data_IF_548511376867
#
_entry.id   IF_548511376867
#
_cell.length_a   1.000
_cell.length_b   1.000
_cell.length_c   1.000
_cell.angle_alpha   90.00
_cell.angle_beta   90.00
_cell.angle_gamma   90.00
#
_symmetry.space_group_name_H-M   'P 1'
#
loop_
_entity.id
_entity.type
_entity.pdbx_description
1 polymer ?
#
# COMPACT_ATOMS: atom_id res chain seq x y z
N UNK A 1 -17.84 4.10 61.41
CA UNK A 1 -18.01 2.80 61.04
C UNK A 1 -17.89 3.18 59.00
N UNK A 2 -18.24 4.74 58.76
CA UNK A 2 -18.67 4.98 57.29
C UNK A 2 -16.84 5.58 57.32
N UNK A 3 -16.49 6.24 57.77
CA UNK A 3 -14.77 6.52 57.49
C UNK A 3 -13.87 5.56 57.46
N UNK A 4 -13.71 4.32 58.27
CA UNK A 4 -13.10 3.08 57.92
C UNK A 4 -13.45 2.42 56.68
N UNK A 5 -14.38 2.45 55.94
CA UNK A 5 -14.79 2.20 54.72
C UNK A 5 -14.31 2.75 53.54
N UNK A 6 -14.55 4.14 54.00
CA UNK A 6 -13.96 4.81 52.57
C UNK A 6 -12.32 4.91 52.81
N UNK A 7 -11.67 4.63 53.54
CA UNK A 7 -10.02 4.21 53.27
C UNK A 7 -9.64 3.14 52.68
N UNK A 8 -10.60 1.91 52.87
CA UNK A 8 -10.44 0.69 52.35
C UNK A 8 -10.46 0.60 50.98
N UNK A 9 -11.90 1.13 50.48
CA UNK A 9 -11.92 1.44 49.39
C UNK A 9 -11.33 2.30 48.10
N UNK A 10 -10.25 3.65 48.77
CA UNK A 10 -9.70 4.33 48.16
C UNK A 10 -8.31 4.01 48.13
N UNK A 11 -7.87 2.40 49.51
CA UNK A 11 -6.67 1.77 49.51
C UNK A 11 -6.64 0.87 47.93
N UNK A 12 -7.80 0.43 47.54
CA UNK A 12 -8.20 -0.51 46.48
C UNK A 12 -8.06 -0.08 45.18
N UNK A 13 -8.45 1.29 45.08
CA UNK A 13 -8.26 1.81 43.67
C UNK A 13 -6.87 2.44 43.26
N UNK A 14 -6.30 1.37 42.71
CA UNK A 14 -4.49 1.50 41.73
C UNK A 14 -4.91 2.58 40.98
N UNK A 15 -4.29 3.84 41.24
CA UNK A 15 -4.41 5.16 40.23
C UNK A 15 -2.93 4.28 39.56
N UNK A 16 -3.05 3.43 38.23
CA UNK A 16 -1.98 3.08 37.28
C UNK A 16 -2.02 4.79 36.46
N UNK A 17 -0.60 4.91 35.94
CA UNK A 17 -0.16 6.03 35.33
C UNK A 17 -0.25 5.72 33.97
N UNK A 18 -0.59 6.72 32.76
CA UNK A 18 -0.63 6.70 31.48
C UNK A 18 0.28 5.66 31.01
N UNK A 19 1.47 5.53 31.38
CA UNK A 19 2.39 5.41 31.16
C UNK A 19 2.67 3.58 31.38
N UNK A 20 1.77 3.07 32.44
CA UNK A 20 1.94 1.68 33.14
C UNK A 20 0.61 1.64 32.32
N UNK A 21 -0.46 1.99 32.17
CA UNK A 21 -1.62 1.23 31.22
C UNK A 21 -1.00 0.80 29.78
N UNK A 22 0.05 1.97 28.86
CA UNK A 22 0.73 1.84 27.96
C UNK A 22 1.51 0.72 27.94
N UNK A 23 2.16 0.24 29.10
CA UNK A 23 3.20 -1.02 29.19
C UNK A 23 2.45 -1.99 29.15
N UNK A 24 1.25 -2.19 30.43
CA UNK A 24 0.37 -3.32 30.05
C UNK A 24 -0.05 -3.39 28.91
N UNK A 25 -0.12 -2.52 27.84
CA UNK A 25 -1.29 -2.31 27.00
C UNK A 25 0.00 -3.17 25.73
N UNK A 26 1.26 -2.58 25.88
CA UNK A 26 2.47 -3.36 24.89
C UNK A 26 2.46 -4.95 25.58
N UNK A 27 2.40 -5.32 26.70
CA UNK A 27 2.24 -6.70 27.31
C UNK A 27 1.08 -7.51 26.42
N UNK A 28 0.01 -6.83 26.69
CA UNK A 28 -1.22 -7.59 26.14
C UNK A 28 -1.34 -7.75 24.09
N UNK A 29 -0.90 -6.64 23.82
CA UNK A 29 0.19 -6.97 22.22
C UNK A 29 1.15 -8.46 22.24
N UNK A 30 -0.01 -9.58 21.32
CA UNK A 30 1.20 -10.44 21.02
C UNK A 30 2.74 -9.71 20.72
N UNK A 31 3.68 -10.25 21.55
CA UNK A 31 4.98 -10.36 20.91
C UNK A 31 4.89 -10.57 19.79
N UNK A 32 5.36 -9.32 19.08
CA UNK A 32 5.94 -9.37 17.34
C UNK A 32 6.68 -10.37 17.60
N UNK A 33 6.54 -11.46 17.50
CA UNK A 33 7.64 -12.69 16.68
C UNK A 33 7.48 -12.16 15.30
N UNK A 34 8.64 -11.80 14.73
CA UNK A 34 9.43 -12.20 13.31
C UNK A 34 8.03 -12.30 12.53
N UNK A 35 7.26 -11.39 12.20
CA UNK A 35 6.30 -10.54 11.26
C UNK A 35 7.21 -10.60 10.07
N UNK A 36 7.66 -11.56 9.34
CA UNK A 36 7.15 -11.52 7.56
C UNK A 36 6.80 -10.42 7.26
N UNK A 37 7.06 -9.58 6.53
CA UNK A 37 6.55 -7.94 6.82
C UNK A 37 4.83 -8.18 5.79
N UNK A 38 4.23 -8.82 6.37
CA UNK A 38 2.73 -8.74 6.11
C UNK A 38 1.76 -7.28 6.27
N UNK A 39 1.35 -7.15 5.21
CA UNK A 39 0.42 -5.65 4.98
C UNK A 39 -0.90 -6.03 4.87
N UNK A 40 -1.06 -6.87 3.67
CA UNK A 40 -2.38 -7.17 3.13
C UNK A 40 -2.97 -8.54 3.72
N UNK A 41 -1.97 -9.13 4.20
CA UNK A 41 -1.97 -11.01 4.45
C UNK A 41 -1.97 -11.71 3.36
N UNK A 42 -1.48 -11.24 2.01
CA UNK A 42 -1.42 -11.70 0.76
C UNK A 42 0.02 -11.81 0.41
N UNK A 43 0.49 -13.18 0.91
CA UNK A 43 1.89 -13.40 0.21
C UNK A 43 2.37 -13.15 -0.88
N UNK A 44 1.77 -13.02 -2.15
CA UNK A 44 1.90 -12.15 -3.53
C UNK A 44 2.23 -10.88 -3.52
N UNK A 45 1.52 -10.08 -2.82
CA UNK A 45 1.14 -8.75 -2.90
C UNK A 45 2.66 -8.60 -1.88
N UNK A 46 2.90 -8.37 -0.72
CA UNK A 46 3.23 -8.33 0.60
C UNK A 46 4.96 -8.94 0.02
N UNK A 47 5.23 -9.71 -0.44
CA UNK A 47 6.16 -9.84 -1.12
C UNK A 47 6.74 -8.96 -2.18
N UNK A 48 6.27 -8.57 -3.00
CA UNK A 48 6.11 -7.53 -3.53
C UNK A 48 6.40 -5.75 -3.14
N UNK A 49 5.19 -6.02 -2.13
CA UNK A 49 5.65 -4.58 -1.58
C UNK A 49 6.98 -4.31 -0.43
N UNK A 50 7.27 -5.69 0.17
CA UNK A 50 8.62 -5.96 0.83
C UNK A 50 9.74 -5.11 -0.10
N UNK A 51 10.07 -5.50 -1.03
CA UNK A 51 10.62 -4.86 -2.05
C UNK A 51 11.20 -3.30 -2.09
N UNK A 52 9.66 -3.05 -2.28
CA UNK A 52 9.71 -1.35 -2.73
C UNK A 52 9.39 -0.36 -1.58
N UNK A 53 9.14 -1.20 -0.09
CA UNK A 53 9.00 -0.65 1.27
C UNK A 53 10.45 -0.79 2.13
N UNK A 54 11.63 -1.65 1.93
CA UNK A 54 12.33 -1.94 2.72
C UNK A 54 12.95 -0.74 2.42
N UNK A 55 14.17 -0.46 3.38
CA UNK A 55 15.11 0.87 3.24
C UNK A 55 16.59 0.07 2.70
N UNK A 56 17.29 0.94 2.41
CA UNK A 56 18.55 -0.13 1.53
C UNK A 56 19.54 0.05 2.92
N UNK A 57 19.36 -1.48 2.66
CA UNK A 57 20.47 -1.80 4.24
C UNK A 57 21.83 -0.27 4.25
N UNK A 58 22.33 -0.23 5.67
CA UNK A 58 22.83 0.89 6.13
C UNK A 58 24.74 0.17 5.73
N UNK A 59 25.16 1.16 4.72
CA UNK A 59 26.66 0.67 4.44
C UNK A 59 27.47 0.21 5.27
N UNK A 60 28.51 -0.57 4.94
CA UNK A 60 28.81 -1.14 5.87
C UNK A 60 30.45 0.10 5.99
N UNK A 61 30.12 0.75 7.62
CA UNK A 61 31.60 1.70 8.03
C UNK A 61 32.21 0.45 8.42
N UNK A 62 33.41 0.43 7.65
CA UNK A 62 34.87 0.22 7.51
C UNK A 62 35.41 1.41 7.39
N UNK A 63 36.33 2.11 8.29
CA UNK A 63 37.43 1.69 8.50
C UNK A 63 37.66 1.93 9.90
N UNK A 64 38.43 0.66 10.92
CA UNK A 64 39.06 0.86 11.91
C UNK A 64 40.31 1.39 12.26
N UNK A 65 40.94 2.41 12.73
CA UNK A 65 42.30 3.14 13.08
C UNK A 65 43.00 1.91 13.52
N UNK A 66 44.13 1.42 12.63
CA UNK A 66 45.03 0.35 13.16
C UNK A 66 46.35 1.60 12.15
N UNK A 67 47.46 1.59 13.67
CA UNK A 67 48.16 2.45 13.49
C UNK A 67 49.54 1.80 13.13
N UNK A 68 50.30 2.75 12.84
CA UNK A 68 51.91 2.85 12.64
C UNK A 68 52.48 1.30 11.33
N UNK A 69 53.22 2.50 10.26
CA UNK A 69 54.59 1.89 9.66
C UNK A 69 54.61 3.05 8.67
N UNK A 70 55.75 4.18 9.37
CA UNK A 70 57.04 4.64 8.12
C UNK A 70 58.07 3.47 7.92
N UNK A 71 58.57 3.50 6.40
CA UNK A 71 59.73 4.39 6.17
C UNK A 71 59.74 5.17 4.34
N UNK A 72 60.31 6.17 4.48
CA UNK A 72 61.24 6.85 3.53
C UNK A 72 60.85 7.31 2.12
N UNK A 73 60.86 8.55 1.91
CA UNK A 73 61.70 9.09 1.02
C UNK A 73 62.00 8.47 -0.77
N UNK A 74 61.65 9.25 -1.66
CA UNK A 74 62.54 9.46 -2.82
C UNK A 74 61.37 10.78 -3.40
N UNK A 75 62.77 12.04 -3.90
CA UNK A 75 62.14 12.95 -4.72
C UNK A 75 61.84 12.68 -5.98
N UNK A 76 61.03 13.83 -6.72
CA UNK A 76 61.47 14.32 -7.89
C UNK A 76 60.51 15.23 -7.64
N UNK A 77 59.70 16.17 -8.81
CA UNK A 77 61.19 17.47 -9.39
C UNK A 77 59.82 17.80 -10.79
N UNK A 78 59.37 18.92 -10.43
CA UNK A 78 58.87 20.02 -11.77
C UNK A 78 57.10 19.32 -11.64
N UNK A 79 56.50 21.08 -11.75
CA UNK A 79 56.92 22.16 -11.98
C UNK A 79 55.90 23.19 -12.46
N UNK A 80 55.53 23.98 -11.72
CA UNK A 80 54.93 25.45 -11.97
C UNK A 80 53.71 25.36 -12.98
N UNK A 81 52.72 26.41 -12.58
CA UNK A 81 52.17 26.92 -13.24
C UNK A 81 50.73 28.23 -12.59
N UNK A 82 51.32 29.20 -12.09
CA UNK A 82 50.19 30.24 -11.56
C UNK A 82 50.12 30.70 -12.51
N UNK A 83 48.50 31.14 -12.75
CA UNK A 83 47.92 32.65 -12.22
C UNK A 83 46.87 32.84 -11.63
N UNK A 84 46.23 32.75 -10.58
CA UNK A 84 45.72 34.33 -9.82
C UNK A 84 44.75 35.69 -10.96
N UNK A 85 43.48 35.25 -10.00
CA UNK A 85 43.35 36.54 -9.17
C UNK A 85 42.29 36.27 -8.25
N UNK A 86 42.42 36.83 -7.31
CA UNK A 86 41.74 38.44 -5.91
C UNK A 86 40.59 38.66 -6.52
N UNK A 87 39.92 39.28 -5.14
CA UNK A 87 40.18 39.56 -4.46
C UNK A 87 38.96 39.47 -2.92
N UNK A 88 38.92 38.74 -1.78
CA UNK A 88 39.50 39.58 -0.43
C UNK A 88 37.92 40.41 -0.33
N UNK A 89 37.67 39.96 1.08
CA UNK A 89 37.49 40.75 2.21
C UNK A 89 37.22 40.18 3.26
N UNK A 90 38.88 40.65 3.91
CA UNK A 90 38.76 39.84 5.63
C UNK A 90 38.53 41.41 6.23
N UNK A 91 37.63 41.25 7.66
CA UNK A 91 37.78 42.75 8.79
C UNK A 91 38.12 41.87 10.03
N UNK A 92 38.99 41.79 10.65
CA UNK A 92 39.52 41.31 11.81
C UNK A 92 37.90 41.68 12.91
N UNK A 93 38.11 41.23 14.08
CA UNK A 93 38.28 41.53 15.26
C UNK A 93 39.23 40.49 16.62
N UNK A 94 40.04 40.73 16.66
CA UNK A 94 40.88 40.75 18.22
C UNK A 94 40.84 39.57 18.94
N UNK A 95 41.79 38.49 19.13
CA UNK A 95 41.85 38.31 20.63
C UNK A 95 42.53 38.81 21.70
N UNK A 96 41.62 38.38 22.67
CA UNK A 96 42.17 38.65 24.36
C UNK A 96 42.04 37.79 25.28
N UNK A 97 42.95 36.84 25.32
CA UNK A 97 43.31 35.82 26.37
C UNK A 97 43.07 36.80 27.53
N UNK A 98 42.31 35.90 28.54
CA UNK A 98 42.32 35.88 30.23
C UNK A 98 42.05 35.18 31.14
N UNK A 99 42.65 34.52 31.72
CA UNK A 99 43.11 33.60 32.96
C UNK A 99 41.75 32.97 33.39
N UNK A 100 41.92 31.60 33.72
CA UNK A 100 41.54 30.48 34.09
C UNK A 100 40.55 30.87 35.42
N UNK A 101 38.95 30.09 35.59
CA UNK A 101 38.94 29.63 37.09
C UNK A 101 38.19 28.51 36.55
N UNK A 102 38.35 27.19 37.89
CA UNK A 102 38.12 25.86 37.84
C UNK A 102 36.52 26.32 37.80
N UNK A 103 35.60 25.06 36.98
CA UNK A 103 33.82 24.70 37.09
C UNK A 103 34.25 23.41 36.90
N UNK A 104 34.11 22.32 37.87
CA UNK A 104 33.96 20.88 37.68
C UNK A 104 32.82 20.46 36.41
N UNK A 105 33.49 20.23 35.42
CA UNK A 105 32.86 19.50 34.55
C UNK A 105 31.99 18.25 34.77
N UNK A 106 30.44 18.30 34.98
CA UNK A 106 29.87 17.42 35.44
C UNK A 106 29.94 16.57 34.21
N UNK A 107 30.25 15.51 33.46
CA UNK A 107 29.94 14.66 32.34
C UNK A 107 28.45 14.32 32.65
N UNK A 108 27.70 14.88 31.82
CA UNK A 108 26.68 13.91 31.72
C UNK A 108 26.46 12.63 31.58
N UNK A 109 25.96 11.65 31.80
CA UNK A 109 25.53 10.21 31.89
C UNK A 109 24.55 10.68 30.12
N UNK A 110 24.76 9.54 29.42
CA UNK A 110 24.36 9.65 28.34
C UNK A 110 22.96 8.78 28.55
N UNK A 111 21.75 10.01 28.86
CA UNK A 111 20.47 9.20 28.91
C UNK A 111 20.28 8.57 27.39
N UNK A 112 19.85 7.29 27.13
CA UNK A 112 19.68 6.23 26.05
C UNK A 112 18.48 7.51 25.61
N UNK A 113 19.04 8.10 23.98
CA UNK A 113 18.14 9.16 23.28
C UNK A 113 16.95 7.46 23.15
N UNK A 114 15.82 7.47 22.74
CA UNK A 114 14.34 6.96 22.53
C UNK A 114 15.06 6.80 20.93
N UNK A 115 15.45 5.57 20.38
CA UNK A 115 15.89 5.07 19.27
C UNK A 115 14.44 5.33 18.69
N UNK A 116 14.45 6.24 17.45
CA UNK A 116 13.75 6.53 16.21
C UNK A 116 13.40 5.10 15.81
N UNK A 117 12.19 5.13 16.14
CA UNK A 117 11.73 3.41 15.77
C UNK A 117 11.15 3.79 14.21
N UNK A 118 12.17 3.66 13.89
CA UNK A 118 11.83 3.81 11.91
C UNK A 118 10.21 3.18 11.77
N UNK A 119 9.29 4.32 12.28
CA UNK A 119 8.44 4.33 11.64
C UNK A 119 7.76 3.49 9.84
N UNK A 120 7.11 2.50 9.77
CA UNK A 120 7.35 1.57 8.71
C UNK A 120 6.43 2.44 8.02
N UNK A 121 6.98 2.67 6.65
CA UNK A 121 6.27 3.49 5.78
C UNK A 121 4.67 2.81 5.00
N UNK A 122 3.65 3.21 5.19
CA UNK A 122 2.39 2.91 4.70
C UNK A 122 2.32 2.16 3.50
N UNK A 123 1.94 1.20 3.02
CA UNK A 123 1.90 0.79 1.33
C UNK A 123 0.88 2.17 0.62
N UNK A 124 1.04 2.68 -0.57
CA UNK A 124 0.26 2.92 -1.40
C UNK A 124 0.70 1.87 -2.82
N UNK A 125 -0.63 1.22 -3.37
CA UNK A 125 -0.87 0.69 -4.09
C UNK A 125 -1.87 0.86 -5.46
N UNK A 126 -1.28 1.30 -6.50
CA UNK A 126 -1.66 1.71 -7.69
C UNK A 126 -2.22 0.43 -8.28
N UNK A 127 -3.68 -0.23 -8.75
CA UNK A 127 -4.24 -0.83 -9.78
C UNK A 127 -4.63 -0.16 -11.18
N UNK A 128 -3.69 -0.27 -12.28
CA UNK A 128 -3.88 0.14 -13.49
C UNK A 128 -4.48 -1.11 -14.82
N UNK A 129 -5.02 -0.99 -15.75
CA UNK A 129 -5.07 -1.62 -16.71
C UNK A 129 -5.36 -1.09 -17.90
N UNK A 130 -5.36 -0.89 -19.22
CA UNK A 130 -5.20 -0.50 -20.22
C UNK A 130 -6.78 -1.13 -20.96
N UNK A 131 -7.53 -2.06 -20.23
CA UNK A 131 -8.69 -2.86 -20.72
C UNK A 131 -9.25 -2.65 -19.57
N UNK A 132 -10.82 -2.33 -19.78
CA UNK A 132 -12.19 -2.41 -18.63
C UNK A 132 -12.09 -3.83 -18.62
N UNK A 133 -13.26 -4.33 -17.79
CA UNK A 133 -13.53 -5.36 -17.13
C UNK A 133 -12.14 -6.66 -16.81
N UNK A 134 -10.83 -5.45 -16.74
CA UNK A 134 -9.50 -6.21 -16.35
C UNK A 134 -9.62 -7.00 -14.62
N UNK A 135 -10.40 -7.01 -14.18
CA UNK A 135 -10.54 -7.37 -12.64
C UNK A 135 -10.24 -6.44 -11.43
N UNK A 136 -9.72 -5.15 -11.73
CA UNK A 136 -9.08 -4.34 -10.68
C UNK A 136 -10.46 -4.20 -9.53
N UNK A 137 -11.53 -4.04 -9.63
CA UNK A 137 -12.33 -3.98 -8.64
C UNK A 137 -13.02 -5.59 -7.94
N UNK A 138 -12.57 -6.51 -8.65
CA UNK A 138 -12.48 -8.02 -7.99
C UNK A 138 -11.25 -8.03 -7.15
N UNK A 139 -10.32 -7.68 -7.58
CA UNK A 139 -8.96 -7.70 -6.57
C UNK A 139 -9.27 -6.68 -5.20
N UNK A 140 -9.61 -5.53 -6.16
CA UNK A 140 -10.20 -4.83 -4.33
C UNK A 140 -11.40 -5.06 -3.39
N UNK A 141 -12.28 -6.31 -4.53
CA UNK A 141 -12.83 -6.74 -2.84
C UNK A 141 -12.86 -7.85 -2.21
N UNK A 142 -11.52 -8.31 -3.02
CA UNK A 142 -10.67 -9.82 -1.97
C UNK A 142 -9.64 -8.93 -1.31
N UNK A 143 -9.39 -7.72 -1.53
CA UNK A 143 -8.05 -7.07 -0.22
C UNK A 143 -9.54 -7.01 0.81
N UNK A 144 -10.75 -5.91 0.32
CA UNK A 144 -11.56 -5.86 1.44
C UNK A 144 -12.09 -6.46 1.83
N UNK A 145 -12.24 -8.18 1.50
CA UNK A 145 -12.42 -9.51 2.47
C UNK A 145 -11.65 -9.90 3.00
N UNK A 146 -10.50 -10.06 2.77
CA UNK A 146 -9.14 -10.01 3.97
C UNK A 146 -8.75 -9.40 5.13
N UNK A 147 -9.48 -7.73 4.89
CA UNK A 147 -9.03 -6.81 5.60
C UNK A 147 -10.42 -7.06 6.61
N UNK A 148 -11.64 -7.31 6.40
CA UNK A 148 -12.67 -7.16 7.79
C UNK A 148 -13.09 -8.41 8.35
N UNK A 149 -12.98 -9.33 7.53
CA UNK A 149 -12.99 -10.69 7.48
C UNK A 149 -12.08 -10.68 9.10
N UNK A 150 -12.19 -11.96 10.45
CA UNK A 150 -11.10 -11.89 11.26
C UNK A 150 -9.84 -12.82 11.06
N UNK A 151 -9.31 -13.08 12.08
CA UNK A 151 -7.78 -13.80 11.84
C UNK A 151 -8.30 -15.28 11.97
N UNK A 152 -9.45 -15.53 12.42
CA UNK A 152 -9.38 -17.02 13.30
C UNK A 152 -11.05 -16.92 13.48
N UNK A 153 -11.68 -18.03 12.76
CA UNK A 153 -13.05 -18.81 13.25
C UNK A 153 -13.20 -19.89 13.54
N UNK A 154 -13.71 -20.63 14.38
CA UNK A 154 -13.99 -21.99 15.00
C UNK A 154 -12.31 -22.88 15.39
N UNK A 155 -11.47 -21.79 15.57
CA UNK A 155 -10.40 -22.42 15.84
C UNK A 155 -9.39 -22.24 14.57
N UNK A 156 -10.26 -22.04 13.37
CA UNK A 156 -9.25 -22.57 12.07
C UNK A 156 -8.82 -21.19 11.92
N UNK A 157 -7.84 -20.51 11.13
CA UNK A 157 -7.05 -19.99 10.96
C UNK A 157 -7.60 -19.71 9.69
N UNK A 158 -8.51 -18.41 9.57
CA UNK A 158 -8.76 -17.92 8.11
C UNK A 158 -7.52 -16.66 7.61
N UNK A 159 -6.85 -15.85 7.72
CA UNK A 159 -6.00 -15.22 7.65
C UNK A 159 -6.58 -13.48 7.19
N UNK A 160 -7.68 -13.53 8.08
CA UNK A 160 -8.01 -11.93 8.02
C UNK A 160 -7.70 -11.12 9.08
N UNK A 161 -7.66 -9.81 9.03
CA UNK A 161 -6.89 -8.53 9.89
C UNK A 161 -8.28 -8.32 10.90
N UNK A 162 -9.80 -8.70 10.73
CA UNK A 162 -10.65 -8.20 11.80
C UNK A 162 -10.78 -6.41 11.99
N UNK A 163 -10.25 -5.83 10.87
CA UNK A 163 -10.48 -4.54 10.71
C UNK A 163 -11.60 -3.50 9.85
N UNK A 164 -11.52 -2.35 10.01
CA UNK A 164 -12.18 -1.77 9.16
C UNK A 164 -11.85 -1.14 8.22
N UNK A 165 -12.67 -0.93 7.04
CA UNK A 165 -11.97 -0.12 5.93
C UNK A 165 -13.01 1.07 5.51
N UNK A 166 -11.77 1.92 4.34
CA UNK A 166 -13.02 3.03 3.62
C UNK A 166 -13.38 2.45 2.40
N UNK A 167 -14.13 2.40 1.89
CA UNK A 167 -14.36 2.35 0.16
C UNK A 167 -14.90 3.69 -0.58
N UNK A 168 -14.29 4.08 -1.16
CA UNK A 168 -14.29 5.44 -1.88
C UNK A 168 -14.90 4.81 -3.28
N UNK A 169 -16.09 4.58 -3.56
CA UNK A 169 -16.55 4.62 -5.17
C UNK A 169 -16.94 5.75 -6.01
N UNK A 170 -16.07 6.00 -6.90
CA UNK A 170 -16.10 7.30 -7.18
C UNK A 170 -17.02 7.19 -8.90
N UNK A 171 -16.85 5.48 -9.34
CA UNK A 171 -17.28 5.49 -10.38
C UNK A 171 -18.56 4.72 -10.33
N UNK A 172 -19.71 4.66 -9.08
CA UNK A 172 -21.24 4.14 -8.97
C UNK A 172 -21.22 2.69 -9.47
N UNK A 173 -20.08 2.15 -9.26
CA UNK A 173 -20.09 0.76 -9.15
C UNK A 173 -19.86 -0.05 -8.04
N UNK A 174 -19.81 0.17 -7.15
CA UNK A 174 -19.91 -0.75 -5.96
C UNK A 174 -21.13 -1.39 -5.53
N UNK A 175 -20.76 -2.80 -5.62
CA UNK A 175 -21.53 -3.61 -4.98
C UNK A 175 -21.07 -4.77 -4.01
N UNK A 176 -22.17 -4.61 -3.00
CA UNK A 176 -22.18 -5.25 -1.58
C UNK A 176 -22.56 -6.74 -2.01
N UNK A 177 -23.57 -6.71 -3.05
CA UNK A 177 -23.47 -8.89 -3.20
C UNK A 177 -22.76 -9.19 -3.67
N UNK A 178 -21.82 -8.95 -4.74
CA UNK A 178 -20.45 -9.44 -4.92
C UNK A 178 -19.53 -9.55 -3.91
N UNK A 179 -19.57 -8.10 -2.92
CA UNK A 179 -18.31 -8.52 -1.96
C UNK A 179 -18.39 -9.57 -0.79
N UNK A 180 -19.87 -9.76 -0.27
CA UNK A 180 -20.22 -10.46 0.21
C UNK A 180 -19.85 -12.15 -0.45
N UNK A 181 -20.47 -12.63 -1.66
CA UNK A 181 -20.22 -13.76 -2.65
C UNK A 181 -18.42 -14.16 -2.44
N UNK A 182 -17.67 -12.67 -2.18
CA UNK A 182 -16.12 -12.28 -2.33
C UNK A 182 -15.81 -13.68 -1.02
N UNK A 183 -16.14 -13.03 -0.08
CA UNK A 183 -15.84 -12.75 1.10
C UNK A 183 -16.44 -14.49 1.65
N UNK A 184 -17.14 -14.92 1.48
CA UNK A 184 -18.08 -15.96 1.28
C UNK A 184 -17.00 -17.18 1.16
N UNK A 185 -16.65 -16.80 -0.18
CA UNK A 185 -15.86 -17.76 -0.71
C UNK A 185 -14.36 -17.89 -0.25
N UNK A 186 -13.77 -17.15 0.56
CA UNK A 186 -12.65 -16.80 0.93
C UNK A 186 -12.54 -17.48 1.96
N UNK A 187 -13.64 -17.55 3.19
CA UNK A 187 -13.92 -18.54 3.95
C UNK A 187 -13.95 -19.73 3.79
N UNK A 188 -14.56 -20.02 2.58
CA UNK A 188 -14.89 -21.51 2.41
C UNK A 188 -13.69 -22.19 2.09
N UNK A 189 -12.91 -21.28 1.27
CA UNK A 189 -11.43 -21.88 0.90
C UNK A 189 -10.96 -22.16 2.21
N UNK A 190 -10.28 -21.40 2.98
CA UNK A 190 -9.55 -21.19 3.80
C UNK A 190 -10.10 -22.51 4.73
N UNK A 191 -11.26 -22.69 5.31
CA UNK A 191 -12.04 -23.88 5.99
C UNK A 191 -11.80 -24.88 5.35
N UNK A 192 -11.74 -25.36 4.23
CA UNK A 192 -11.70 -26.08 3.69
C UNK A 192 -9.76 -26.56 3.55
N UNK A 193 -9.26 -25.66 3.05
CA UNK A 193 -7.58 -26.14 3.05
C UNK A 193 -7.20 -26.30 4.96
N UNK A 194 -7.70 -26.39 5.60
CA UNK A 194 -7.80 -26.35 6.97
C UNK A 194 -8.22 -28.06 7.30
N UNK A 195 -8.65 -28.52 7.04
CA UNK A 195 -8.74 -29.72 6.98
C UNK A 195 -7.93 -31.08 6.30
N UNK A 196 -7.53 -31.95 7.40
CA UNK A 196 -6.27 -32.64 7.43
C UNK A 196 -6.39 -33.62 5.65
N UNK A 197 -5.57 -33.63 5.31
CA UNK A 197 -5.15 -34.86 3.43
C UNK A 197 -5.36 -35.86 4.02
N UNK A 198 -6.45 -35.81 3.16
CA UNK A 198 -7.03 -37.58 3.18
C UNK A 198 -5.94 -38.83 3.27
N UNK A 199 -5.12 -38.38 2.60
CA UNK A 199 -3.64 -39.46 2.23
C UNK A 199 -2.81 -39.84 3.87
N UNK A 200 -3.04 -38.93 4.67
CA UNK A 200 -2.38 -39.37 5.70
C UNK A 200 -3.17 -40.30 6.61
N UNK A 201 -4.19 -40.86 6.42
CA UNK A 201 -5.13 -41.58 7.44
C UNK A 201 -4.80 -42.80 7.21
N UNK A 202 -3.81 -43.43 6.42
CA UNK A 202 -3.47 -44.78 6.41
C UNK A 202 -3.22 -45.67 7.34
N UNK A 203 -3.34 -45.21 8.74
CA UNK A 203 -2.90 -46.72 9.68
C UNK A 203 -3.58 -45.71 11.03
N UNK A 204 -4.16 -46.71 11.20
CA UNK A 204 -4.66 -47.29 12.92
C UNK A 204 -5.72 -46.33 13.18
N UNK A 205 -6.78 -46.75 14.05
CA UNK A 205 -7.84 -46.38 14.66
C UNK A 205 -8.85 -45.27 14.25
N UNK A 206 -10.02 -45.92 13.74
CA UNK A 206 -11.15 -45.09 13.67
C UNK A 206 -11.91 -44.09 14.89
N UNK A 207 -11.16 -42.92 15.42
CA UNK A 207 -12.06 -41.75 15.81
C UNK A 207 -12.52 -41.65 14.85
N UNK A 208 -13.86 -41.82 14.49
CA UNK A 208 -14.68 -40.56 13.44
C UNK A 208 -14.51 -39.55 13.71
N UNK A 209 -13.33 -38.91 13.72
CA UNK A 209 -13.27 -37.14 13.56
C UNK A 209 -14.71 -36.47 12.80
N UNK A 210 -15.41 -36.58 13.63
CA UNK A 210 -17.15 -35.48 12.75
C UNK A 210 -16.41 -34.40 11.79
N UNK A 211 -16.79 -34.70 10.54
CA UNK A 211 -16.25 -33.15 9.64
C UNK A 211 -17.29 -32.51 10.86
N UNK A 212 -17.08 -31.31 10.82
CA UNK A 212 -17.19 -30.01 11.22
C UNK A 212 -17.57 -29.23 10.14
N UNK A 213 -18.60 -29.87 9.36
CA UNK A 213 -19.47 -29.25 8.29
C UNK A 213 -19.92 -28.13 8.54
N UNK A 214 -19.18 -26.38 8.59
CA UNK A 214 -19.88 -25.28 9.22
C UNK A 214 -20.78 -25.10 8.47
N UNK A 215 -22.02 -25.18 9.18
CA UNK A 215 -23.32 -24.75 8.68
C UNK A 215 -22.90 -23.44 7.30
N UNK A 216 -23.55 -23.06 6.06
CA UNK A 216 -23.76 -22.16 5.51
C UNK A 216 -24.16 -20.73 5.76
N UNK A 217 -25.05 -21.03 6.60
CA UNK A 217 -25.79 -19.83 7.59
C UNK A 217 -24.85 -19.34 8.27
N UNK A 218 -23.83 -20.09 9.01
CA UNK A 218 -22.91 -19.44 10.17
C UNK A 218 -21.68 -18.91 8.99
N UNK A 219 -21.57 -19.12 7.89
CA UNK A 219 -20.43 -18.43 7.40
C UNK A 219 -21.45 -17.20 6.50
N UNK A 220 -22.55 -16.83 6.69
CA UNK A 220 -23.10 -15.94 6.01
C UNK A 220 -22.88 -14.84 7.03
N UNK A 221 -23.35 -15.45 8.67
CA UNK A 221 -23.44 -14.66 9.20
C UNK A 221 -22.38 -13.61 9.92
N UNK A 222 -21.08 -14.63 9.56
CA UNK A 222 -19.94 -14.41 9.94
C UNK A 222 -19.70 -13.13 8.83
N UNK A 223 -19.77 -13.52 7.57
CA UNK A 223 -19.15 -12.30 6.38
C UNK A 223 -20.16 -11.07 6.79
N UNK A 224 -21.78 -11.52 6.85
CA UNK A 224 -22.59 -10.08 7.58
C UNK A 224 -21.90 -9.43 8.64
N UNK A 225 -21.57 -9.95 9.56
CA UNK A 225 -21.00 -9.05 10.60
C UNK A 225 -19.46 -8.29 10.43
N UNK A 226 -18.57 -9.11 9.42
CA UNK A 226 -17.49 -8.22 8.65
C UNK A 226 -17.97 -7.24 7.41
N UNK A 227 -18.90 -7.49 6.86
CA UNK A 227 -18.91 -6.56 6.07
C UNK A 227 -19.60 -5.10 7.02
N UNK A 228 -20.29 -5.43 7.96
CA UNK A 228 -20.45 -3.85 9.05
C UNK A 228 -19.44 -3.11 8.85
N UNK A 229 -18.34 -3.97 8.73
CA UNK A 229 -17.26 -2.56 9.28
C UNK A 229 -16.29 -1.77 7.54
N UNK A 230 -17.53 -2.29 6.84
CA UNK A 230 -17.13 -1.12 5.26
C UNK A 230 -17.42 -0.07 5.47
N UNK A 231 -16.87 1.16 5.16
CA UNK A 231 -17.67 2.15 4.88
C UNK A 231 -17.58 2.96 3.82
N UNK A 232 -18.74 2.67 3.07
CA UNK A 232 -18.61 3.22 1.60
C UNK A 232 -19.29 4.59 1.37
N UNK A 233 -18.55 5.40 0.49
CA UNK A 233 -18.82 6.67 0.60
C UNK A 233 -18.62 6.99 -1.32
N UNK A 234 -19.96 7.48 -1.57
CA UNK A 234 -19.93 7.64 -3.44
C UNK A 234 -19.93 9.81 -3.62
N UNK A 235 -18.44 9.96 -3.76
CA UNK A 235 -18.78 11.23 -4.03
C UNK A 235 -18.74 11.48 -5.31
N UNK A 236 -19.53 12.13 -5.81
CA UNK A 236 -20.19 12.78 -7.03
C UNK A 236 -18.96 13.49 -8.09
N UNK A 237 -18.40 14.36 -7.67
CA UNK A 237 -17.23 15.05 -8.02
C UNK A 237 -15.52 14.87 -7.46
N UNK A 238 -14.41 15.60 -8.07
CA UNK A 238 -13.38 15.55 -7.28
C UNK A 238 -13.33 16.25 -6.06
N UNK A 239 -14.40 17.62 -6.01
CA UNK A 239 -14.16 18.41 -5.15
C UNK A 239 -15.11 17.64 -3.72
N UNK A 240 -16.30 16.77 -4.02
CA UNK A 240 -16.67 16.42 -2.99
C UNK A 240 -16.21 14.89 -2.25
N UNK A 241 -14.49 14.45 -3.49
CA UNK A 241 -14.16 13.36 -3.05
C UNK A 241 -13.00 14.12 -1.92
N UNK A 242 -12.75 15.07 -2.09
CA UNK A 242 -11.75 16.03 -1.32
C UNK A 242 -12.10 16.40 0.14
N UNK A 243 -13.74 16.99 -0.13
CA UNK A 243 -14.20 17.39 0.98
C UNK A 243 -14.62 15.76 2.11
N UNK A 244 -15.12 15.00 1.76
CA UNK A 244 -15.33 13.71 1.76
C UNK A 244 -14.16 13.21 2.95
N UNK A 245 -12.96 13.32 2.06
CA UNK A 245 -11.46 12.95 2.72
C UNK A 245 -11.14 13.42 3.79
N UNK A 246 -11.07 15.10 4.07
CA UNK A 246 -10.92 16.16 4.66
C UNK A 246 -12.07 15.74 6.09
N UNK A 247 -12.92 15.22 5.78
CA UNK A 247 -13.68 14.85 7.35
C UNK A 247 -13.70 13.33 7.56
N UNK A 248 -13.29 12.63 6.65
CA UNK A 248 -13.34 11.05 7.17
C UNK A 248 -12.82 10.67 7.91
N UNK A 249 -11.72 11.26 8.63
CA UNK A 249 -11.19 11.35 10.17
C UNK A 249 -12.34 11.73 11.72
N UNK A 250 -12.97 12.70 11.65
CA UNK A 250 -14.38 13.27 11.96
C UNK A 250 -15.41 11.94 12.29
N UNK A 251 -15.27 11.56 11.06
CA UNK A 251 -16.80 10.49 10.61
C UNK A 251 -15.76 8.76 11.52
N UNK A 252 -15.12 8.68 11.42
CA UNK A 252 -14.29 7.12 11.82
C UNK A 252 -14.36 7.51 13.31
N UNK A 253 -13.56 8.74 14.23
CA UNK A 253 -13.51 8.60 15.34
C UNK A 253 -14.15 8.82 15.87
N UNK A 254 -15.99 9.18 15.53
CA UNK A 254 -17.28 9.35 16.02
C UNK A 254 -17.74 7.74 16.40
N UNK A 255 -17.66 7.39 17.23
CA UNK A 255 -17.91 6.26 17.88
C UNK A 255 -19.37 5.87 18.18
N UNK A 256 -19.86 6.76 18.14
CA UNK A 256 -22.00 6.81 18.36
C UNK A 256 -21.85 6.59 16.04
N UNK A 257 -21.59 6.91 15.15
CA UNK A 257 -21.94 6.78 13.96
C UNK A 257 -21.91 5.28 13.32
N UNK A 258 -21.08 4.25 13.81
CA UNK A 258 -20.64 3.29 13.44
C UNK A 258 -20.19 2.04 14.12
N UNK A 259 -20.29 0.90 13.65
CA UNK A 259 -20.25 -0.29 14.76
C UNK A 259 -18.69 -0.26 14.68
N UNK A 260 -17.63 -0.31 13.82
CA UNK A 260 -16.35 0.06 13.54
C UNK A 260 -15.04 0.40 15.15
N UNK A 261 -16.06 1.18 16.12
CA UNK A 261 -14.98 2.04 16.99
C UNK A 261 -13.90 1.39 17.43
N UNK A 262 -14.12 -0.38 17.96
CA UNK A 262 -13.08 -1.12 18.10
C UNK A 262 -12.05 -1.75 17.15
N UNK A 263 -12.37 -1.05 15.73
CA UNK A 263 -11.30 -1.96 14.79
C UNK A 263 -10.20 -0.91 14.57
N UNK A 264 -8.95 -1.20 14.47
CA UNK A 264 -8.45 -0.61 13.22
C UNK A 264 -8.53 -0.35 12.02
N UNK A 265 -8.49 0.81 11.13
CA UNK A 265 -8.89 1.15 9.71
C UNK A 265 -7.67 0.81 8.83
N UNK A 266 -7.69 -0.63 8.25
CA UNK A 266 -6.46 -1.23 7.59
C UNK A 266 -6.23 -0.59 5.84
N UNK A 267 -7.35 -0.33 5.41
CA UNK A 267 -6.92 0.53 3.88
C UNK A 267 -7.93 1.57 3.75
N UNK A 268 -7.65 2.28 2.81
CA UNK A 268 -8.98 3.21 2.03
C UNK A 268 -8.61 2.81 1.02
N UNK A 269 -9.62 1.93 0.53
CA UNK A 269 -9.83 1.39 -1.00
C UNK A 269 -10.67 2.89 -2.06
N UNK A 270 -10.02 3.53 -3.13
CA UNK A 270 -10.30 4.45 -4.20
C UNK A 270 -10.71 3.83 -5.39
N UNK A 271 -12.09 3.09 -5.50
CA UNK A 271 -12.55 2.73 -6.90
C UNK A 271 -12.94 4.28 -7.89
N UNK A 272 -12.74 4.97 -8.88
CA UNK A 272 -11.27 5.15 -8.94
C UNK A 272 -10.74 6.22 -8.89
N UNK A 273 -9.35 6.24 -9.02
CA UNK A 273 -8.67 8.07 -9.11
C UNK A 273 -9.31 8.29 -10.14
N UNK A 274 -9.66 8.01 -11.29
CA UNK A 274 -9.43 8.62 -12.74
C UNK A 274 -10.78 9.00 -12.91
N UNK A 275 -12.05 8.61 -12.03
CA UNK A 275 -13.32 8.68 -12.32
C UNK A 275 -13.98 10.29 -12.78
N UNK A 276 -12.97 11.13 -11.92
CA UNK A 276 -13.36 12.78 -12.81
C UNK A 276 -12.57 13.24 -13.20
N UNK A 277 -11.48 13.05 -14.27
CA UNK A 277 -9.92 13.07 -14.89
C UNK A 277 -10.27 13.91 -15.53
N UNK A 278 -11.49 13.52 -16.53
CA UNK A 278 -11.76 14.28 -18.16
C UNK A 278 -12.67 15.81 -17.69
N UNK A 279 -13.57 15.57 -16.48
CA UNK A 279 -14.40 16.57 -16.15
C UNK A 279 -13.69 17.32 -15.68
N UNK A 280 -12.44 17.15 -14.70
CA UNK A 280 -11.92 17.98 -13.94
C UNK A 280 -10.91 18.70 -15.12
N UNK A 281 -10.59 18.10 -15.81
CA UNK A 281 -9.78 18.23 -17.38
C UNK A 281 -10.21 19.82 -17.91
N UNK A 282 -11.14 19.34 -18.29
CA UNK A 282 -12.49 20.47 -19.06
C UNK A 282 -12.32 21.71 -18.47
N UNK A 283 -12.83 21.57 -17.12
CA UNK A 283 -12.63 22.72 -15.97
C UNK A 283 -11.72 23.35 -16.22
N UNK A 284 -10.70 22.85 -15.51
CA UNK A 284 -9.10 23.05 -15.94
C UNK A 284 -9.19 23.80 -17.11
N UNK A 285 -9.60 23.52 -18.77
CA UNK A 285 -9.52 24.23 -19.99
C UNK A 285 -10.54 25.45 -19.68
N UNK A 286 -11.40 25.42 -19.35
CA UNK A 286 -12.14 26.63 -19.20
C UNK A 286 -11.64 28.01 -18.04
N UNK A 287 -11.09 27.82 -17.25
CA UNK A 287 -10.30 28.67 -16.29
C UNK A 287 -8.81 29.23 -17.24
N UNK A 288 -8.08 27.82 -17.62
CA UNK A 288 -7.21 29.05 -18.55
C UNK A 288 -7.57 29.74 -19.63
N UNK A 289 -8.64 29.55 -20.37
CA UNK A 289 -9.32 30.12 -21.49
C UNK A 289 -9.73 31.90 -20.90
N UNK A 290 -10.20 31.71 -19.51
CA UNK A 290 -10.58 33.09 -18.67
C UNK A 290 -9.40 33.78 -17.97
N UNK A 291 -8.03 33.00 -18.21
CA UNK A 291 -6.97 33.65 -18.29
C UNK A 291 -6.13 34.31 -19.23
N UNK A 292 -6.38 34.11 -20.58
CA UNK A 292 -6.20 35.13 -21.96
C UNK A 292 -6.14 35.52 -21.62
N UNK A 293 -4.58 36.58 -21.71
CA UNK A 293 -4.63 38.15 -21.95
C UNK A 293 -4.33 38.99 -20.14
N UNK A 294 -5.06 38.36 -19.57
CA UNK A 294 -4.56 38.42 -17.88
C UNK A 294 -3.04 38.53 -17.54
N UNK A 295 -2.70 39.58 -16.68
CA UNK A 295 -1.24 39.39 -16.26
C UNK A 295 -0.52 38.44 -15.28
N UNK A 296 -0.09 37.95 -15.28
CA UNK A 296 0.42 36.88 -14.75
C UNK A 296 0.78 37.13 -13.23
N UNK A 297 1.09 38.12 -12.52
CA UNK A 297 0.95 38.51 -11.01
C UNK A 297 -0.80 38.14 -10.64
N UNK A 298 -1.74 38.37 -11.55
CA UNK A 298 -3.28 38.68 -11.20
C UNK A 298 -3.73 36.72 -11.14
N UNK A 299 -2.93 36.22 -12.07
CA UNK A 299 -3.27 35.17 -12.33
C UNK A 299 -2.94 33.89 -11.04
N UNK A 300 -1.48 34.16 -10.91
CA UNK A 300 -0.84 33.80 -9.74
C UNK A 300 -1.33 34.07 -8.48
N UNK A 301 -2.06 35.53 -8.08
CA UNK A 301 -3.00 35.88 -7.08
C UNK A 301 -4.27 34.84 -6.74
N UNK A 302 -4.82 34.77 -7.97
CA UNK A 302 -6.39 34.24 -7.90
C UNK A 302 -5.87 32.71 -7.84
N UNK A 303 -4.58 31.77 -7.85
CA UNK A 303 -4.44 30.80 -7.90
C UNK A 303 -4.20 30.34 -6.50
N UNK A 304 -3.42 31.45 -6.04
CA UNK A 304 -2.69 31.30 -4.25
C UNK A 304 -4.38 31.60 -3.40
N UNK A 305 -5.06 32.14 -3.66
CA UNK A 305 -6.23 32.24 -3.04
C UNK A 305 -7.69 31.55 -3.40
N UNK A 306 -7.20 30.43 -4.48
CA UNK A 306 -8.50 29.69 -4.70
C UNK A 306 -9.83 30.05 -5.84
N UNK A 307 -9.20 30.78 -5.96
CA UNK A 307 -10.43 31.80 -6.98
C UNK A 307 -10.79 31.06 -8.26
N UNK A 308 -9.49 30.43 -8.67
CA UNK A 308 -9.72 29.78 -9.89
C UNK A 308 -9.76 28.75 -9.80
N UNK A 309 -10.25 27.41 -10.83
CA UNK A 309 -9.81 26.32 -10.42
C UNK A 309 -8.58 25.67 -11.49
N UNK A 310 -7.71 25.05 -10.75
CA UNK A 310 -6.61 24.38 -11.64
C UNK A 310 -6.47 23.09 -10.65
N UNK A 311 -6.69 22.03 -12.03
CA UNK A 311 -6.36 20.55 -11.99
C UNK A 311 -5.35 20.23 -10.87
N UNK A 312 -4.03 21.03 -11.28
CA UNK A 312 -2.67 20.23 -10.29
C UNK A 312 -3.12 20.45 -9.01
N UNK A 313 -3.61 21.40 -8.62
CA UNK A 313 -3.74 22.00 -6.98
C UNK A 313 -4.70 21.22 -6.90
N UNK A 314 -6.06 20.64 -7.03
CA UNK A 314 -6.95 19.68 -6.79
C UNK A 314 -6.23 18.36 -6.18
N UNK A 315 -5.77 17.86 -7.27
CA UNK A 315 -4.66 16.42 -7.48
C UNK A 315 -3.83 16.54 -6.12
N UNK A 316 -2.89 17.39 -6.03
CA UNK A 316 -2.07 17.33 -4.71
C UNK A 316 -2.88 17.69 -3.56
N UNK A 317 -3.87 18.22 -3.45
CA UNK A 317 -5.02 18.35 -2.09
C UNK A 317 -5.26 16.86 -1.97
N UNK A 318 -6.28 16.22 -2.90
CA UNK A 318 -5.88 14.43 -2.81
C UNK A 318 -5.51 13.66 -2.53
N UNK A 319 -3.70 13.89 -2.63
CA UNK A 319 -2.66 13.25 -2.58
C UNK A 319 -2.34 13.57 -0.91
N UNK A 320 -2.29 15.02 -0.47
CA UNK A 320 -2.24 15.49 0.64
C UNK A 320 -3.19 14.63 1.47
N UNK A 321 -4.18 15.04 1.13
CA UNK A 321 -5.54 14.43 2.34
C UNK A 321 -5.19 12.74 2.45
N UNK A 322 -4.93 12.15 1.27
CA UNK A 322 -4.92 10.96 1.36
C UNK A 322 -3.58 10.48 2.34
N UNK A 323 -2.38 10.98 1.89
CA UNK A 323 -0.96 10.73 3.10
C UNK A 323 -1.20 11.45 4.87
N UNK A 324 -2.44 12.52 4.92
CA UNK A 324 -3.12 13.05 6.17
C UNK A 324 -3.98 11.77 7.05
N UNK A 325 -4.52 10.89 5.96
CA UNK A 325 -5.08 9.90 6.54
C UNK A 325 -4.59 8.47 6.86
N UNK A 326 -3.73 8.45 5.94
CA UNK A 326 -2.61 7.34 6.41
C UNK A 326 -1.71 7.51 7.54
N UNK A 327 -1.18 8.77 7.69
CA UNK A 327 -0.87 9.30 9.09
C UNK A 327 -1.44 9.01 9.84
N UNK A 328 -2.33 9.33 10.30
CA UNK A 328 -3.75 9.57 11.36
C UNK A 328 -4.00 8.03 11.88
N UNK A 329 -4.78 7.51 10.50
CA UNK A 329 -4.77 5.82 10.66
C UNK A 329 -3.73 4.56 10.66
N UNK A 330 -2.69 4.93 10.55
CA UNK A 330 -1.57 3.98 9.97
C UNK A 330 -2.31 3.55 9.58
N UNK A 331 -3.18 3.73 8.15
CA UNK A 331 -3.26 2.23 6.98
C UNK A 331 -2.65 2.79 5.83
N UNK A 332 -3.15 1.28 4.89
CA UNK A 332 -3.08 1.66 3.45
C UNK A 332 -3.83 2.23 2.51
N UNK A 333 -3.36 2.51 1.91
CA UNK A 333 -4.02 3.26 0.24
C UNK A 333 -3.76 2.52 -0.88
N UNK A 334 -5.11 1.77 -1.39
CA UNK A 334 -4.98 0.95 -2.69
C UNK A 334 -6.04 1.78 -3.61
N UNK A 335 -5.64 2.28 -4.67
CA UNK A 335 -6.85 2.77 -5.82
C UNK A 335 -6.49 2.61 -7.00
N UNK A 336 -7.79 2.66 -8.03
CA UNK A 336 -7.57 1.75 -9.07
C UNK A 336 -7.40 3.22 -10.56
N UNK A 337 -6.56 2.86 -11.40
CA UNK A 337 -6.72 3.76 -12.59
C UNK A 337 -7.00 3.36 -13.72
N UNK A 338 -7.05 4.11 -14.91
CA UNK A 338 -6.90 3.94 -16.22
C UNK A 338 -5.82 3.43 -17.19
N UNK A 339 -5.38 2.20 -17.69
CA UNK A 339 -4.31 2.50 -18.52
C UNK A 339 -4.02 3.19 -19.43
N UNK A 340 -4.19 4.63 -19.75
CA UNK A 340 -4.40 5.12 -21.07
C UNK A 340 -3.30 5.55 -22.54
N UNK A 341 -1.72 4.96 -21.36
CA UNK A 341 -1.01 4.86 -22.23
C UNK A 341 0.25 4.06 -21.95
N UNK A 342 -0.13 2.85 -23.35
CA UNK A 342 1.30 1.81 -23.21
C UNK A 342 2.64 2.55 -23.43
N UNK A 343 3.76 2.74 -22.59
CA UNK A 343 4.77 2.92 -23.35
C UNK A 343 5.86 2.41 -24.44
N UNK A 344 5.88 2.73 -25.75
CA UNK A 344 6.65 2.41 -26.31
C UNK A 344 8.16 1.67 -25.96
N UNK A 345 8.50 0.61 -26.12
CA UNK A 345 9.34 -0.19 -25.34
C UNK A 345 10.66 0.09 -26.79
N UNK A 346 11.45 0.37 -26.27
CA UNK A 346 12.76 0.44 -26.80
C UNK A 346 13.80 -0.12 -27.44
N UNK A 347 13.01 -1.45 -26.83
CA UNK A 347 14.21 -2.67 -27.65
C UNK A 347 13.33 -3.16 -28.70
N UNK A 348 14.03 -3.17 -30.01
CA UNK A 348 12.96 -3.81 -31.30
C UNK A 348 14.21 -5.11 -31.11
N UNK A 349 14.49 -5.74 -30.39
CA UNK A 349 15.25 -6.69 -31.07
C UNK A 349 15.39 -8.17 -29.49
N UNK A 350 14.41 -8.86 -29.42
CA UNK A 350 13.43 -10.11 -29.06
C UNK A 350 11.95 -10.07 -28.71
N UNK A 351 11.79 -11.54 -29.16
CA UNK A 351 10.23 -11.75 -28.93
C UNK A 351 9.30 -11.99 -27.48
N UNK A 352 10.29 -11.43 -26.61
CA UNK A 352 10.31 -10.98 -25.45
C UNK A 352 9.27 -10.00 -24.66
N UNK A 353 9.81 -9.11 -25.58
CA UNK A 353 9.30 -7.68 -25.16
C UNK A 353 7.92 -7.38 -24.90
N UNK A 354 6.84 -7.99 -23.79
CA UNK A 354 5.35 -7.85 -23.88
C UNK A 354 5.65 -7.26 -23.25
N UNK A 355 5.92 -6.53 -21.96
CA UNK A 355 5.83 -5.72 -20.78
C UNK A 355 6.21 -4.30 -21.03
N UNK A 356 5.56 -3.41 -21.86
CA UNK A 356 5.93 -2.28 -22.04
C UNK A 356 4.92 -1.74 -20.84
N UNK A 357 5.82 -0.62 -19.87
CA UNK A 357 4.81 -0.19 -18.28
C UNK A 357 3.90 1.03 -19.05
N UNK A 358 3.50 1.27 -18.14
CA UNK A 358 1.98 1.88 -18.89
C UNK A 358 2.31 3.50 -17.71
N UNK A 359 2.23 4.56 -18.51
CA UNK A 359 2.64 5.93 -17.99
C UNK A 359 1.66 6.41 -17.48
N UNK A 360 1.85 6.94 -16.09
CA UNK A 360 1.03 7.58 -14.99
C UNK A 360 -0.10 8.81 -15.89
N UNK A 361 -0.98 8.85 -16.01
CA UNK A 361 -2.42 10.00 -16.69
C UNK A 361 -2.70 10.60 -15.62
N UNK A 362 -2.54 10.60 -14.35
CA UNK A 362 -2.81 11.91 -13.10
C UNK A 362 -1.90 12.53 -13.77
N UNK A 363 -2.76 13.84 -13.18
CA UNK A 363 -1.77 15.02 -12.69
C UNK A 363 -0.59 14.82 -11.98
N UNK A 364 0.21 15.64 -11.56
CA UNK A 364 1.31 15.68 -10.28
C UNK A 364 0.49 16.17 -9.09
N UNK A 365 0.87 15.41 -8.05
CA UNK A 365 1.96 14.51 -7.58
C UNK A 365 1.78 12.66 -7.66
N UNK A 366 0.23 12.40 -8.47
CA UNK A 366 0.16 11.01 -8.68
C UNK A 366 0.73 10.18 -8.94
N UNK A 367 1.76 10.44 -10.17
CA UNK A 367 2.93 9.60 -10.68
C UNK A 367 3.63 9.49 -9.27
N UNK A 368 4.11 9.57 -8.52
CA UNK A 368 4.77 9.54 -7.32
C UNK A 368 4.46 9.09 -5.89
N UNK A 369 2.89 8.97 -6.54
CA UNK A 369 2.38 8.96 -5.15
C UNK A 369 2.50 7.56 -4.13
N UNK A 370 2.35 6.66 -5.24
CA UNK A 370 2.16 5.04 -4.90
C UNK A 370 3.55 4.54 -5.21
N UNK A 371 3.57 3.35 -4.14
CA UNK A 371 4.76 2.93 -3.35
C UNK A 371 5.15 1.36 -4.62
N UNK A 372 3.95 0.48 -4.75
CA UNK A 372 3.96 -0.01 -5.57
C UNK A 372 2.60 0.32 -6.92
N UNK A 373 3.10 0.08 -8.16
CA UNK A 373 2.57 -0.21 -9.39
C UNK A 373 1.98 -1.22 -10.00
N UNK A 374 0.75 -1.94 -9.76
CA UNK A 374 0.17 -3.82 -10.84
C UNK A 374 -0.41 -3.12 -11.52
N UNK A 375 -0.12 -3.45 -13.12
CA UNK A 375 -1.02 -3.57 -14.19
C UNK A 375 -1.81 -4.79 -14.18
N UNK A 376 -3.13 -5.31 -14.08
CA UNK A 376 -4.18 -6.05 -14.21
C UNK A 376 -4.23 -6.39 -15.36
N UNK A 377 -4.92 -7.49 -15.99
CA UNK A 377 -5.18 -7.74 -17.06
C UNK A 377 -5.52 -9.32 -16.90
N UNK A 378 -7.02 -9.31 -17.60
CA UNK A 378 -7.65 -10.85 -18.11
C UNK A 378 -6.41 -11.48 -18.88
N UNK A 379 -6.74 -12.88 -18.29
CA UNK A 379 -6.04 -13.75 -19.46
C UNK A 379 -6.38 -13.72 -20.65
N UNK A 380 -5.74 -13.01 -21.72
CA UNK A 380 -5.85 -12.69 -23.06
C UNK A 380 -6.18 -14.25 -23.98
N UNK A 381 -7.59 -14.33 -24.62
CA UNK A 381 -7.60 -15.53 -25.42
C UNK A 381 -7.14 -15.01 -26.98
N UNK A 382 -6.32 -15.21 -27.44
CA UNK A 382 -5.68 -14.62 -28.96
C UNK A 382 -7.19 -14.75 -29.46
N UNK A 383 -6.88 -13.77 -30.57
CA UNK A 383 -7.93 -13.52 -31.93
C UNK A 383 -7.76 -14.65 -33.06
N UNK A 384 -9.09 -14.83 -33.48
CA UNK A 384 -8.74 -15.58 -34.65
C UNK A 384 -7.87 -15.44 -35.98
N UNK A 385 -6.80 -16.06 -36.26
CA UNK A 385 -6.10 -15.30 -37.26
C UNK A 385 -6.99 -15.11 -38.44
N UNK A 386 -6.70 -13.81 -39.27
CA UNK A 386 -7.35 -13.65 -40.71
C UNK A 386 -7.66 -14.38 -41.39
N UNK A 387 -6.94 -15.60 -41.67
CA UNK A 387 -7.00 -16.47 -42.48
C UNK A 387 -7.78 -17.95 -41.80
N UNK A 388 -8.50 -18.11 -40.32
CA UNK A 388 -9.22 -18.91 -39.87
C UNK A 388 -10.85 -19.34 -40.71
N UNK A 389 -10.88 -20.32 -41.31
CA UNK A 389 -12.46 -20.48 -41.53
C UNK A 389 -13.27 -20.76 -40.48
N UNK A 390 -14.45 -20.57 -40.80
CA UNK A 390 -15.61 -20.15 -40.03
C UNK A 390 -15.88 -21.61 -39.31
N UNK A 391 -15.52 -22.94 -40.05
CA UNK A 391 -15.43 -24.38 -39.60
C UNK A 391 -14.45 -24.48 -38.43
N UNK A 392 -13.19 -23.85 -38.97
CA UNK A 392 -11.75 -24.12 -37.64
C UNK A 392 -12.43 -23.34 -36.53
N UNK A 393 -13.38 -22.34 -36.74
CA UNK A 393 -13.39 -20.89 -35.60
C UNK A 393 -14.34 -21.84 -34.95
N UNK A 394 -15.59 -22.70 -35.40
CA UNK A 394 -16.34 -23.42 -34.64
C UNK A 394 -15.59 -24.67 -34.11
N UNK A 395 -14.76 -25.43 -34.28
CA UNK A 395 -13.96 -26.32 -33.93
C UNK A 395 -13.53 -26.12 -32.38
N UNK A 396 -12.50 -24.94 -32.77
CA UNK A 396 -11.96 -24.08 -31.37
C UNK A 396 -12.91 -23.35 -30.39
N UNK A 397 -13.85 -22.62 -30.82
CA UNK A 397 -14.30 -22.46 -29.83
C UNK A 397 -14.57 -22.69 -28.59
N UNK A 398 -15.18 -24.49 -28.19
CA UNK A 398 -15.25 -24.82 -27.08
C UNK A 398 -13.67 -24.77 -26.09
N UNK A 399 -12.83 -24.66 -26.60
CA UNK A 399 -11.40 -24.52 -25.91
C UNK A 399 -11.31 -23.07 -25.54
N UNK A 400 -11.80 -22.07 -26.27
CA UNK A 400 -11.49 -20.85 -25.74
C UNK A 400 -12.63 -20.33 -25.15
N UNK A 401 -13.92 -21.15 -25.12
CA UNK A 401 -14.71 -20.49 -23.89
C UNK A 401 -14.32 -20.95 -22.64
N UNK A 402 -13.46 -22.63 -22.68
CA UNK A 402 -12.98 -22.98 -21.41
C UNK A 402 -12.32 -21.93 -21.02
N UNK A 403 -11.37 -21.27 -21.49
CA UNK A 403 -10.31 -19.83 -20.75
C UNK A 403 -10.40 -19.57 -20.72
N UNK A 404 -12.05 -18.61 -21.65
CA UNK A 404 -12.71 -17.79 -20.73
C UNK A 404 -13.71 -17.99 -19.53
N UNK A 405 -14.17 -18.98 -19.53
CA UNK A 405 -14.53 -19.59 -18.02
C UNK A 405 -14.08 -20.04 -16.95
N UNK A 406 -12.47 -20.10 -17.29
CA UNK A 406 -11.46 -20.14 -16.15
C UNK A 406 -11.41 -18.93 -15.49
N UNK A 407 -11.94 -17.91 -15.71
CA UNK A 407 -11.66 -16.77 -15.19
C UNK A 407 -10.17 -16.10 -14.65
N UNK A 408 -9.82 -16.40 -15.24
CA UNK A 408 -7.99 -16.01 -14.77
C UNK A 408 -7.55 -14.67 -14.95
N UNK A 409 -7.00 -14.34 -14.14
CA UNK A 409 -6.36 -12.96 -14.14
C UNK A 409 -4.65 -13.02 -13.67
N UNK A 410 -4.06 -11.58 -14.70
CA UNK A 410 -2.81 -11.48 -14.26
C UNK A 410 -2.94 -9.92 -13.25
N UNK A 411 -1.90 -10.00 -12.03
CA UNK A 411 -1.35 -8.53 -11.92
C UNK A 411 0.61 -8.70 -12.07
N UNK A 412 1.14 -7.90 -12.74
CA UNK A 412 2.21 -7.97 -12.72
C UNK A 412 2.82 -6.36 -12.14
N UNK A 413 3.90 -5.96 -11.52
CA UNK A 413 4.82 -4.84 -11.52
C UNK A 413 4.87 -3.78 -12.66
N UNK A 414 4.42 -2.42 -12.80
CA UNK A 414 4.48 -2.05 -13.73
C UNK A 414 5.79 -1.54 -14.20
N UNK A 415 6.74 -2.07 -15.30
CA UNK A 415 8.24 -1.68 -15.19
C UNK A 415 8.00 0.01 -15.61
N UNK A 416 7.34 0.71 -15.39
CA UNK A 416 7.42 2.08 -15.99
C UNK A 416 8.57 3.01 -15.00
N UNK A 417 9.09 3.15 -15.29
CA UNK A 417 10.73 3.66 -14.42
C UNK A 417 11.96 2.97 -14.02
N UNK A 418 11.62 1.72 -14.65
CA UNK A 418 12.74 0.86 -14.26
C UNK A 418 13.67 0.96 -14.27
N UNK A 419 14.47 2.25 -15.26
CA UNK A 419 15.46 2.95 -15.37
C UNK A 419 16.32 3.23 -14.25
N UNK A 420 15.33 3.63 -13.15
CA UNK A 420 15.61 4.59 -12.01
C UNK A 420 16.06 3.29 -10.74
N UNK A 421 15.46 2.03 -11.05
CA UNK A 421 15.74 1.26 -9.84
C UNK A 421 16.62 0.63 -9.16
N UNK A 422 16.29 0.83 -8.23
CA UNK A 422 17.85 0.02 -7.18
C UNK A 422 18.10 -1.83 -7.91
N UNK A 423 19.31 -2.40 -8.42
CA UNK A 423 19.35 -3.33 -8.63
C UNK A 423 18.72 -4.13 -7.84
N UNK A 424 18.51 -4.20 -6.60
CA UNK A 424 17.85 -4.89 -5.40
C UNK A 424 16.03 -5.17 -5.68
N UNK A 425 15.61 -4.66 -6.66
CA UNK A 425 14.16 -4.39 -6.64
C UNK A 425 14.55 -5.46 -8.00
N UNK A 426 15.18 -4.95 -9.05
CA UNK A 426 14.92 -5.49 -10.36
C UNK A 426 15.28 -7.22 -10.16
N UNK A 427 16.47 -7.44 -9.63
CA UNK A 427 17.32 -8.70 -9.13
C UNK A 427 16.05 -9.48 -7.78
N UNK A 428 15.34 -8.55 -6.88
CA UNK A 428 14.28 -8.82 -6.51
C UNK A 428 12.86 -9.68 -6.83
N UNK A 429 12.47 -8.50 -7.94
CA UNK A 429 11.38 -9.34 -9.32
C UNK A 429 11.68 -10.94 -10.08
N UNK A 430 13.21 -10.38 -10.53
CA UNK A 430 13.31 -11.69 -11.12
C UNK A 430 12.81 -13.13 -10.59
N UNK A 431 13.42 -13.18 -9.44
CA UNK A 431 13.34 -13.96 -7.95
C UNK A 431 11.92 -14.57 -8.05
N UNK A 432 11.39 -13.78 -8.33
CA UNK A 432 9.69 -13.71 -7.69
C UNK A 432 8.75 -14.00 -8.93
N UNK A 433 9.14 -14.54 -9.68
CA UNK A 433 8.42 -14.75 -11.08
C UNK A 433 7.72 -13.32 -11.80
N UNK A 434 9.36 -12.86 -11.69
CA UNK A 434 9.15 -11.56 -12.50
C UNK A 434 8.04 -10.60 -12.31
N UNK A 435 7.90 -10.50 -10.47
CA UNK A 435 6.86 -9.60 -9.91
C UNK A 435 5.97 -9.46 -10.46
N UNK A 436 5.08 -11.09 -10.84
CA UNK A 436 3.38 -11.33 -10.81
C UNK A 436 2.92 -12.28 -10.45
N UNK A 437 1.54 -12.16 -10.18
CA UNK A 437 0.97 -13.11 -9.53
C UNK A 437 -0.41 -13.59 -10.37
N UNK A 438 -0.76 -14.74 -10.30
CA UNK A 438 -2.27 -14.56 -11.35
C UNK A 438 -3.24 -14.73 -9.89
N UNK A 439 -4.86 -14.37 -10.22
CA UNK A 439 -5.76 -14.53 -9.85
C UNK A 439 -7.24 -14.92 -10.35
N UNK A 440 -7.92 -15.36 -10.12
CA UNK A 440 -9.74 -16.06 -10.25
C UNK A 440 -10.75 -15.34 -10.18
N UNK A 441 -11.43 -14.95 -11.36
CA UNK A 441 -12.40 -14.50 -10.69
C UNK A 441 -13.49 -15.38 -11.65
N UNK A 442 -14.20 -15.94 -10.59
CA UNK A 442 -15.85 -16.67 -10.34
C UNK A 442 -16.70 -16.20 -9.32
N UNK A 443 -17.40 -16.98 -8.81
CA UNK A 443 -18.73 -16.78 -7.54
C UNK A 443 -17.24 -15.95 -6.53
N UNK A 444 -15.93 -16.22 -6.30
CA UNK A 444 -15.19 -16.16 -5.07
C UNK A 444 -14.42 -15.73 -6.35
N UNK A 445 -13.44 -15.01 -5.60
CA UNK A 445 -11.57 -14.24 -5.63
C UNK A 445 -10.57 -15.32 -5.55
N UNK A 446 -10.19 -16.18 -6.00
CA UNK A 446 -8.92 -16.86 -5.45
C UNK A 446 -7.37 -15.90 -6.24
N UNK A 447 -6.09 -16.25 -4.81
CA UNK A 447 -4.64 -15.99 -5.77
C UNK A 447 -4.66 -16.69 -5.23
N UNK A 448 -3.53 -17.00 -6.07
CA UNK A 448 -2.21 -18.35 -6.27
C UNK A 448 -1.82 -18.74 -7.36
N UNK A 449 -1.04 -19.98 -7.03
CA UNK A 449 0.08 -20.56 -8.66
C UNK A 449 -1.15 -21.57 -9.39
N UNK A 450 -1.45 -21.86 -10.70
CA UNK A 450 -2.13 -22.60 -11.56
C UNK A 450 -1.99 -23.74 -10.75
N UNK A 451 -1.49 -24.27 -10.26
CA UNK A 451 -2.00 -25.63 -9.11
C UNK A 451 -2.47 -25.48 -7.86
N UNK A 452 -2.77 -23.98 -7.63
CA UNK A 452 -3.87 -23.94 -5.75
C UNK A 452 -5.26 -24.36 -6.65
N UNK A 453 -5.48 -25.01 -7.89
CA UNK A 453 -6.87 -25.02 -8.30
C UNK A 453 -7.41 -26.61 -7.97
N UNK A 454 -8.54 -27.47 -7.88
CA UNK A 454 -8.90 -28.49 -8.34
C UNK A 454 -9.37 -28.35 -9.76
#
# INVERSE_FOLDING_TARGET
MADSFGERLLAEVREETLDEILRDLETFLPAQGDRNQSFFGIKELDELLGLFLSPPAPAPTAIEISRTQVPESTSAGYGLGHTSDSAAYAADYEEENLDGHGMDLHVPVPTPRPTASLKRRQPVVELTSASSAAGKTQLLYYLTAVAVLPSTYHGKYLGGHGAAVVYLDTDGRFDASRLGHVASGFVQQKLKASLPNPAVLSSKETEKVEEENVDPRDIAELVHNALQHIHVFRPQSSSSLLATLRHLDSYLLDVSRHPSATRPLHAIFLDSASAFFWQDRLRDEVARTEEIGRPAAEIERDREQERTFHIAVLYRRLVAELRRLQTIFDCAVVYTTWGLSRAKSTSDYGPTSSYAGFRPHLPPPWGTFPSLRLVVQREPTRPFPPETTLQEAERDAPLRQEVVARGKFWAWVDTWGREEWPRRIVEGLERRNRGRFAFWVRDDVVIGEDGDHP
#
